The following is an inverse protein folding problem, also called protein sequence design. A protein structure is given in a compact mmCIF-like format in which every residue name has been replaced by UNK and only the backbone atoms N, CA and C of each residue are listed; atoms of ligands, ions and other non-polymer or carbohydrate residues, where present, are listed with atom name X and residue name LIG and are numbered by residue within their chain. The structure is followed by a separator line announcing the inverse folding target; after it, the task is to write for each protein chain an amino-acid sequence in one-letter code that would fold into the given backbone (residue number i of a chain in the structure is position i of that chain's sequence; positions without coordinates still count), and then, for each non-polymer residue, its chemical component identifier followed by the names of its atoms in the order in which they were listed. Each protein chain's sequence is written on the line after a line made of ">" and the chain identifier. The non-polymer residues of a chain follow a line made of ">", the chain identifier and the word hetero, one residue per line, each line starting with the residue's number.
data_IF_099652421103
#
_entry.id   IF_099652421103
#
_cell.length_a   1.000
_cell.length_b   1.000
_cell.length_c   1.000
_cell.angle_alpha   90.00
_cell.angle_beta   90.00
_cell.angle_gamma   90.00
#
_symmetry.space_group_name_H-M   'P 1'
#
loop_
_entity.id
_entity.type
_entity.pdbx_description
1 polymer ?
#
# COMPACT_ATOMS: atom_id res chain seq x y z
N UNK A 1 17.63 12.98 -7.86
CA UNK A 1 17.41 14.38 -7.88
C UNK A 1 16.01 14.34 -8.26
N UNK A 2 15.43 15.29 -7.84
CA UNK A 2 13.27 15.60 -7.90
C UNK A 2 13.41 15.41 -9.44
N UNK A 3 12.28 14.83 -10.16
CA UNK A 3 12.00 14.34 -11.08
C UNK A 3 10.68 14.69 -11.11
N UNK A 4 10.16 15.04 -11.95
CA UNK A 4 8.43 15.21 -12.60
C UNK A 4 7.81 13.50 -12.47
N UNK A 5 6.97 13.23 -12.55
CA UNK A 5 5.64 11.97 -12.27
C UNK A 5 6.17 12.56 -14.31
N UNK A 6 6.15 10.76 -15.09
CA UNK A 6 6.36 10.62 -16.56
C UNK A 6 5.15 11.05 -16.56
N UNK A 7 3.67 10.87 -15.64
CA UNK A 7 2.29 10.96 -16.26
C UNK A 7 1.83 12.59 -15.76
N UNK A 8 1.36 12.71 -16.40
CA UNK A 8 0.18 14.23 -15.92
C UNK A 8 -0.47 14.09 -14.60
N UNK A 9 -0.63 14.88 -13.71
CA UNK A 9 -0.68 14.81 -12.29
C UNK A 9 -2.08 15.57 -12.25
N UNK A 10 -2.97 16.08 -13.42
CA UNK A 10 -4.35 16.05 -13.72
C UNK A 10 -4.91 14.75 -13.73
N UNK A 11 -4.50 14.03 -14.59
CA UNK A 11 -5.14 12.77 -14.63
C UNK A 11 -5.79 11.88 -13.44
N UNK A 12 -5.03 12.46 -11.95
CA UNK A 12 -5.51 11.71 -11.18
C UNK A 12 -7.03 12.23 -11.05
N UNK A 13 -7.60 12.97 -11.59
CA UNK A 13 -8.77 13.58 -11.11
C UNK A 13 -9.84 12.46 -12.01
N UNK A 14 -9.34 12.00 -13.06
CA UNK A 14 -10.19 10.79 -13.47
C UNK A 14 -9.98 9.22 -13.49
N UNK A 15 -8.91 8.99 -12.88
CA UNK A 15 -8.72 7.96 -12.23
C UNK A 15 -9.49 7.67 -11.32
N UNK A 16 -9.58 8.25 -10.19
CA UNK A 16 -10.65 7.49 -9.24
C UNK A 16 -12.12 7.32 -9.41
N UNK A 17 -12.38 6.43 -9.85
CA UNK A 17 -14.25 5.91 -10.05
C UNK A 17 -15.42 6.40 -9.23
N UNK A 18 -16.39 7.42 -9.61
CA UNK A 18 -17.70 8.00 -8.93
C UNK A 18 -17.96 6.75 -7.99
N UNK A 19 -18.23 5.53 -8.48
CA UNK A 19 -18.74 3.90 -8.02
C UNK A 19 -17.54 3.39 -6.94
N UNK A 20 -17.35 3.35 -5.73
CA UNK A 20 -16.69 2.54 -5.09
C UNK A 20 -16.44 0.97 -5.41
N UNK A 21 -17.44 0.24 -6.09
CA UNK A 21 -17.17 -0.78 -6.63
C UNK A 21 -16.37 -1.42 -7.55
N UNK A 22 -15.97 -0.13 -7.98
CA UNK A 22 -15.05 -0.14 -9.64
C UNK A 22 -14.17 -0.36 -9.15
N UNK A 23 -13.40 -1.22 -9.38
CA UNK A 23 -11.46 -1.38 -9.38
C UNK A 23 -10.50 -0.04 -9.92
N UNK A 24 -10.01 0.19 -8.59
CA UNK A 24 -9.14 1.20 -9.10
C UNK A 24 -7.60 0.61 -9.50
N UNK A 25 -7.09 0.71 -10.65
CA UNK A 25 -5.47 0.32 -10.53
C UNK A 25 -4.49 1.36 -9.82
N UNK A 26 -4.13 1.03 -8.55
CA UNK A 26 -3.55 1.89 -7.51
C UNK A 26 -1.81 1.87 -8.21
N UNK A 27 -1.69 1.30 -9.35
CA UNK A 27 -0.08 1.32 -9.76
C UNK A 27 -0.42 3.34 -10.57
N UNK A 28 -1.61 3.00 -10.91
CA UNK A 28 -1.61 4.19 -12.40
C UNK A 28 -1.60 5.66 -11.03
N UNK A 29 -2.32 5.25 -10.09
CA UNK A 29 -2.02 6.70 -8.85
C UNK A 29 -0.50 6.50 -8.40
N UNK A 30 -0.02 5.64 -8.20
CA UNK A 30 1.38 5.66 -8.21
C UNK A 30 2.72 6.20 -9.06
N UNK A 31 1.94 6.07 -10.21
CA UNK A 31 2.75 6.06 -11.58
C UNK A 31 2.75 7.82 -11.37
N UNK A 32 1.97 8.65 -11.07
CA UNK A 32 1.63 9.92 -10.77
C UNK A 32 2.05 10.65 -9.83
N UNK A 33 2.67 9.90 -9.02
CA UNK A 33 2.50 10.42 -7.73
C UNK A 33 4.78 10.19 -7.45
N UNK A 34 5.37 9.54 -8.14
CA UNK A 34 6.31 9.46 -7.71
C UNK A 34 7.44 9.88 -9.02
N UNK A 35 8.41 10.42 -8.53
CA UNK A 35 9.41 10.57 -9.81
C UNK A 35 9.69 9.78 -10.35
N UNK A 36 9.46 10.58 -11.59
CA UNK A 36 10.14 9.45 -13.24
C UNK A 36 8.92 8.20 -12.81
N UNK A 37 7.84 8.36 -12.49
CA UNK A 37 7.07 7.48 -12.30
C UNK A 37 8.00 5.48 -12.05
N UNK A 38 8.76 5.65 -11.21
CA UNK A 38 9.74 4.69 -11.03
C UNK A 38 9.32 4.36 -9.74
N UNK A 39 8.79 2.73 -9.96
CA UNK A 39 8.32 2.22 -8.97
C UNK A 39 8.63 0.89 -9.10
N UNK A 40 10.07 0.47 -7.67
CA UNK A 40 10.35 -0.85 -7.45
C UNK A 40 8.87 -1.54 -6.41
N UNK A 41 8.73 -2.61 -7.08
CA UNK A 41 7.50 -3.41 -6.16
C UNK A 41 8.10 -4.80 -5.88
N UNK A 42 8.53 -4.67 -4.19
CA UNK A 42 8.41 -5.87 -3.51
C UNK A 42 7.51 -6.68 -3.47
N UNK A 43 8.08 -7.71 -3.65
CA UNK A 43 7.03 -9.13 -3.86
C UNK A 43 6.10 -9.29 -4.74
N UNK A 44 6.15 -9.01 -6.31
CA UNK A 44 5.18 -8.26 -6.97
C UNK A 44 3.86 -9.68 -7.17
N UNK A 45 4.50 -11.01 -6.54
CA UNK A 45 4.05 -12.28 -6.83
C UNK A 45 3.13 -12.48 -5.90
N UNK A 46 3.29 -11.80 -4.79
CA UNK A 46 2.64 -12.49 -3.49
C UNK A 46 2.33 -11.36 -2.66
N UNK A 47 0.74 -11.89 -2.41
CA UNK A 47 -0.24 -10.66 -1.27
C UNK A 47 -0.21 -9.61 -2.67
N UNK A 48 -1.12 -10.48 -3.44
CA UNK A 48 -0.88 -9.17 -4.85
C UNK A 48 -2.13 -7.87 -4.60
N UNK A 49 -2.97 -7.96 -3.57
CA UNK A 49 -4.07 -7.07 -2.88
C UNK A 49 -3.20 -6.14 -2.12
N UNK A 50 -2.36 -6.10 -1.87
CA UNK A 50 -1.24 -5.30 -1.17
C UNK A 50 -0.18 -4.98 -1.85
N UNK A 51 -0.18 -3.39 -2.42
CA UNK A 51 0.96 -3.27 -3.48
C UNK A 51 2.14 -2.93 -2.13
N UNK A 52 3.41 -3.03 -2.45
CA UNK A 52 4.55 -2.79 -1.27
C UNK A 52 5.56 -2.54 -2.32
N UNK A 53 6.52 -1.55 -2.10
CA UNK A 53 7.79 -1.02 -3.29
C UNK A 53 8.03 0.55 -2.69
N UNK A 54 9.50 0.31 -3.02
CA UNK A 54 10.14 1.62 -2.93
C UNK A 54 9.76 2.54 -4.52
N UNK A 55 10.38 3.58 -4.06
CA UNK A 55 10.13 5.10 -4.59
C UNK A 55 10.65 6.01 -4.04
N UNK A 56 11.02 7.08 -4.93
CA UNK A 56 11.12 8.18 -4.71
C UNK A 56 9.99 9.33 -4.70
N UNK A 57 9.92 10.35 -3.93
CA UNK A 57 9.19 11.48 -4.30
C UNK A 57 9.68 12.90 -3.97
N UNK A 58 9.61 13.74 -4.86
CA UNK A 58 10.72 14.85 -4.73
C UNK A 58 12.02 14.75 -3.95
N UNK A 59 12.51 13.67 -4.31
CA UNK A 59 13.87 13.15 -4.11
C UNK A 59 13.73 12.30 -2.95
N UNK A 60 12.65 12.03 -2.21
CA UNK A 60 12.69 11.90 -1.12
C UNK A 60 13.17 10.11 -1.53
N UNK A 61 13.80 9.15 -0.84
CA UNK A 61 13.34 7.55 -0.69
C UNK A 61 11.78 7.32 0.19
N UNK A 62 10.75 6.69 -0.48
CA UNK A 62 10.10 6.26 0.65
C UNK A 62 9.49 4.96 0.01
N UNK A 63 8.74 4.06 1.01
CA UNK A 63 8.49 3.13 0.89
C UNK A 63 6.75 3.28 1.11
N UNK A 64 6.45 2.86 -0.30
CA UNK A 64 4.57 3.20 -0.55
C UNK A 64 4.09 1.20 -0.21
N UNK A 65 2.77 1.46 0.58
CA UNK A 65 2.03 0.23 0.88
C UNK A 65 0.34 0.63 0.31
N UNK A 66 0.39 0.06 -0.21
CA UNK A 66 -1.24 0.60 -1.28
C UNK A 66 -1.71 -0.66 -1.17
N UNK A 67 -3.45 -0.41 -0.40
CA UNK A 67 -4.82 -1.31 -0.93
C UNK A 67 -4.95 -1.59 -2.64
N UNK A 68 -5.33 -2.36 -2.39
CA UNK A 68 -5.80 -2.78 -3.97
C UNK A 68 -7.32 -3.39 -4.45
N UNK A 69 -7.66 -3.56 -2.75
CA UNK A 69 -8.73 -4.71 -2.19
C UNK A 69 -8.51 -4.98 -0.98
N UNK A 70 -9.26 -6.19 -0.88
CA UNK A 70 -9.50 -7.07 -0.04
C UNK A 70 -7.71 -7.70 0.48
N UNK A 71 -7.89 -7.27 2.09
CA UNK A 71 -6.38 -7.98 2.44
C UNK A 71 -6.58 -9.64 3.01
N UNK A 72 -5.16 -10.47 2.48
CA UNK A 72 -5.72 -11.43 2.53
C UNK A 72 -4.33 -11.88 3.58
N UNK A 73 -4.24 -13.15 4.13
CA UNK A 73 -2.62 -13.46 5.37
C UNK A 73 -1.88 -12.99 4.40
N UNK A 74 -1.70 -13.76 3.16
CA UNK A 74 -0.15 -13.28 2.17
C UNK A 74 0.31 -12.02 2.28
N UNK A 75 -1.08 -10.94 1.81
CA UNK A 75 -1.16 -9.68 2.00
C UNK A 75 -0.74 -8.78 2.80
N UNK A 76 -0.89 -9.47 4.14
CA UNK A 76 -0.73 -8.86 5.22
C UNK A 76 0.65 -9.11 6.09
N UNK A 77 0.99 -10.95 5.56
CA UNK A 77 2.51 -11.05 5.89
C UNK A 77 3.57 -10.40 5.17
N UNK A 78 3.04 -9.78 3.79
CA UNK A 78 4.06 -8.99 2.99
C UNK A 78 4.22 -7.32 3.28
N UNK A 79 3.02 -7.01 4.07
CA UNK A 79 3.19 -5.88 4.00
C UNK A 79 3.97 -5.27 6.12
N UNK A 80 3.70 -6.10 6.57
CA UNK A 80 4.17 -6.44 7.64
C UNK A 80 5.88 -6.77 7.73
N UNK A 81 6.41 -7.42 6.55
CA UNK A 81 7.69 -7.70 5.66
C UNK A 81 8.50 -5.99 5.40
N UNK A 82 7.78 -6.08 4.68
CA UNK A 82 8.27 -4.63 3.77
C UNK A 82 8.16 -3.37 4.63
N UNK A 83 6.91 -3.63 5.79
CA UNK A 83 7.13 -2.21 6.92
C UNK A 83 8.72 -2.41 8.21
N UNK A 84 8.75 -3.67 8.58
CA UNK A 84 9.57 -4.16 8.78
C UNK A 84 10.88 -3.72 8.33
N UNK A 85 11.58 -3.73 6.86
CA UNK A 85 12.27 -3.98 6.24
C UNK A 85 12.55 -2.08 6.16
N UNK A 86 11.53 -1.32 5.94
CA UNK A 86 11.69 0.59 5.68
C UNK A 86 11.87 0.89 7.06
N UNK A 87 11.19 0.46 8.28
CA UNK A 87 11.86 0.78 9.69
C UNK A 87 13.51 0.42 9.74
N UNK A 88 13.70 -0.61 9.49
CA UNK A 88 15.00 -1.01 9.76
C UNK A 88 16.31 -0.18 9.00
N UNK A 89 15.72 0.44 7.94
CA UNK A 89 16.43 1.12 7.08
C UNK A 89 16.27 2.33 6.55
N UNK A 90 15.11 2.79 7.96
CA UNK A 90 15.34 4.52 8.21
C UNK A 90 14.50 4.90 6.95
N UNK A 91 13.18 4.56 5.98
CA UNK A 91 12.68 5.04 5.17
C UNK A 91 11.63 4.82 5.45
N UNK A 92 10.85 6.83 5.36
CA UNK A 92 9.60 6.54 5.62
C UNK A 92 8.44 6.22 4.97
N UNK A 93 7.18 6.27 5.10
CA UNK A 93 6.42 5.20 4.93
C UNK A 93 5.18 6.23 4.01
N UNK A 94 4.60 5.54 3.38
CA UNK A 94 3.03 6.43 2.49
C UNK A 94 2.18 5.18 2.27
N UNK A 95 0.65 4.99 3.02
CA UNK A 95 -0.17 4.32 3.21
C UNK A 95 -0.82 5.22 2.03
N UNK A 96 -1.08 4.19 1.20
CA UNK A 96 -2.60 4.94 -0.16
C UNK A 96 -3.47 3.44 0.42
N UNK A 97 -4.56 4.30 1.03
CA UNK A 97 -5.83 3.42 1.34
C UNK A 97 -7.26 3.32 0.63
N UNK A 98 -7.59 2.29 0.31
CA UNK A 98 -8.22 1.93 -0.47
C UNK A 98 -8.65 0.39 0.08
N UNK A 99 -9.77 0.33 0.85
CA UNK A 99 -9.76 -0.66 1.84
C UNK A 99 -10.91 -0.92 2.17
N UNK A 100 -11.67 -2.39 1.91
CA UNK A 100 -13.42 -2.45 2.64
C UNK A 100 -13.18 -3.43 3.58
N UNK A 101 -11.36 -3.84 3.67
CA UNK A 101 -11.83 -4.82 5.01
C UNK A 101 -10.99 -5.99 4.83
N UNK A 102 -10.69 -7.01 5.87
CA UNK A 102 -10.36 -8.07 5.99
C UNK A 102 -10.91 -9.29 4.75
N UNK A 103 -10.37 -10.17 4.42
CA UNK A 103 -11.03 -11.59 4.09
C UNK A 103 -11.59 -11.98 5.24
N UNK A 104 -12.95 -12.51 5.46
CA UNK A 104 -14.11 -13.40 6.11
C UNK A 104 -14.39 -14.79 5.91
N UNK A 105 -14.16 -15.42 6.49
CA UNK A 105 -14.58 -16.90 6.23
C UNK A 105 -13.98 -18.09 7.36
N UNK A 106 -14.80 -19.22 7.15
CA UNK A 106 -13.77 -19.95 8.32
C UNK A 106 -12.70 -20.58 7.97
N UNK A 107 -12.63 -21.26 6.56
CA UNK A 107 -11.05 -21.24 6.41
C UNK A 107 -9.90 -20.42 6.31
N UNK A 108 -10.17 -19.25 6.09
CA UNK A 108 -9.18 -18.00 6.22
C UNK A 108 -8.99 -18.28 8.57
N UNK A 109 -9.98 -18.38 8.57
CA UNK A 109 -9.86 -18.13 9.72
C UNK A 109 -9.27 -18.92 10.80
N UNK A 110 -9.14 -20.60 9.98
CA UNK A 110 -8.27 -21.67 10.49
C UNK A 110 -7.17 -21.50 9.93
N UNK A 111 -6.84 -20.65 8.95
CA UNK A 111 -5.60 -20.55 7.69
C UNK A 111 -4.89 -19.49 8.84
N UNK A 112 -5.57 -18.31 9.52
CA UNK A 112 -4.81 -17.61 10.55
C UNK A 112 -4.68 -16.23 10.41
N UNK A 113 -5.60 -15.56 9.73
CA UNK A 113 -5.63 -14.32 9.07
C UNK A 113 -5.89 -13.58 10.10
N UNK A 114 -6.21 -14.09 11.18
CA UNK A 114 -6.24 -12.53 12.47
C UNK A 114 -4.86 -12.42 12.76
N UNK A 115 -3.97 -13.86 13.20
CA UNK A 115 -2.60 -13.43 13.26
C UNK A 115 -1.72 -12.93 12.50
N UNK A 116 -2.03 -13.21 11.41
CA UNK A 116 -1.32 -12.07 10.31
C UNK A 116 -1.41 -10.88 9.33
N UNK A 117 -2.77 -10.60 9.71
CA UNK A 117 -2.99 -9.01 10.39
C UNK A 117 -3.13 -8.45 11.38
N UNK A 118 -3.06 -9.09 12.62
CA UNK A 118 -1.85 -8.77 13.85
C UNK A 118 -0.89 -8.55 13.49
N UNK A 119 0.09 -9.02 12.65
CA UNK A 119 1.68 -8.60 12.62
C UNK A 119 1.95 -7.64 11.90
N UNK A 120 1.05 -7.08 11.06
CA UNK A 120 1.25 -6.06 10.07
C UNK A 120 0.65 -5.09 10.93
N UNK A 121 -0.14 -4.88 11.56
CA UNK A 121 -0.80 -4.04 12.69
C UNK A 121 0.39 -3.51 13.61
N UNK A 122 0.96 -4.84 14.35
CA UNK A 122 2.67 -4.66 15.00
C UNK A 122 3.54 -4.06 14.29
N UNK A 123 4.06 -4.23 13.05
CA UNK A 123 4.79 -3.87 12.27
C UNK A 123 4.60 -2.31 11.92
N UNK A 124 3.57 -1.65 11.74
CA UNK A 124 3.36 -0.31 11.47
C UNK A 124 3.32 0.26 12.66
N UNK A 125 2.62 -0.44 13.54
CA UNK A 125 2.83 0.40 15.10
C UNK A 125 4.01 0.34 16.17
N UNK A 126 5.20 -0.39 14.76
CA UNK A 126 6.19 -0.30 16.18
C UNK A 126 7.59 0.02 15.46
N UNK A 127 7.27 0.10 13.89
CA UNK A 127 8.41 0.88 13.10
C UNK A 127 8.44 2.50 13.88
N UNK A 128 10.06 2.81 14.21
CA UNK A 128 10.13 4.54 14.27
C UNK A 128 10.51 5.26 13.11
N UNK A 129 9.82 5.15 12.30
CA UNK A 129 9.71 6.06 10.77
C UNK A 129 8.73 7.10 10.71
N UNK A 130 8.72 7.98 9.90
CA UNK A 130 7.70 8.37 9.20
C UNK A 130 6.54 8.13 8.99
N UNK A 131 5.25 8.27 9.15
CA UNK A 131 4.22 7.62 8.25
C UNK A 131 3.23 8.61 7.85
N UNK A 132 2.84 8.74 5.96
CA UNK A 132 2.11 9.34 5.61
C UNK A 132 1.16 8.39 5.11
N UNK A 133 -0.70 9.14 5.33
CA UNK A 133 -1.50 8.23 5.09
C UNK A 133 -2.46 8.98 4.19
N UNK A 134 -2.94 8.86 3.10
CA UNK A 134 -3.84 9.36 2.40
C UNK A 134 -4.77 8.43 2.29
N UNK A 135 -5.83 8.52 1.93
CA UNK A 135 -7.31 7.99 1.99
C UNK A 135 -7.56 8.24 0.55
N UNK A 136 -7.70 7.17 -0.48
CA UNK A 136 -8.12 7.77 -1.91
C UNK A 136 -9.26 7.12 -2.63
N UNK A 137 -10.17 6.30 -1.27
CA UNK A 137 -11.25 5.52 -1.68
C UNK A 137 -11.56 4.92 -0.47
N UNK A 138 -12.02 4.15 -0.25
CA UNK A 138 -12.89 3.37 0.87
C UNK A 138 -12.11 3.02 2.12
N UNK A 139 -12.01 3.30 3.64
CA UNK A 139 -11.40 3.06 4.69
C UNK A 139 -12.16 2.42 5.77
N UNK A 140 -12.11 1.23 5.74
CA UNK A 140 -13.44 0.47 6.70
C UNK A 140 -13.10 -0.52 7.59
N UNK A 141 -13.35 -0.62 8.66
CA UNK A 141 -12.98 -2.12 9.29
C UNK A 141 -11.51 -1.69 10.14
N UNK A 142 -10.93 -3.15 10.19
CA UNK A 142 -9.72 -3.08 10.78
C UNK A 142 -8.79 -2.87 9.91
N UNK A 143 -9.14 -2.02 8.45
CA UNK A 143 -7.98 -2.37 7.47
C UNK A 143 -7.06 -1.13 7.08
#
# INVERSE_FOLDING_TARGET
>A
TPESPAHDVEDLLGLIPMDNRTPVDIKEIIARVVDGSRFHEFKARYGTTLICGFAHIHGHKVGIVANNGILFSESSMKGAHFVELCGQRGIPLVFLQNITGFMVGKAYEAGGIAKDGAKLVTAVSCVNVPKFTIIIGGSHGAG
#
